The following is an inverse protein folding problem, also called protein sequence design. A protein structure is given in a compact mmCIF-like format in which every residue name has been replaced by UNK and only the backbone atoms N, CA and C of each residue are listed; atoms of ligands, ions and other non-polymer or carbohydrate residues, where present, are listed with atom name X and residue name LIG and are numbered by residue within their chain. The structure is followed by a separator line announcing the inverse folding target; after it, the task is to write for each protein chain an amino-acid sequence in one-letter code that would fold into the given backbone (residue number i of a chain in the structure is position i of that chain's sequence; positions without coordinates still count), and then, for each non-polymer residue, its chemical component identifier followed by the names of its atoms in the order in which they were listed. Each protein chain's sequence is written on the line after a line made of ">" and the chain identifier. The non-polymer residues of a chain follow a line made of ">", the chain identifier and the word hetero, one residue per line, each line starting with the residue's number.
data_IF_636366628919
#
_entry.id   IF_636366628919
#
_cell.length_a   1.000
_cell.length_b   1.000
_cell.length_c   1.000
_cell.angle_alpha   90.00
_cell.angle_beta   90.00
_cell.angle_gamma   90.00
#
_symmetry.space_group_name_H-M   'P 1'
#
loop_
_entity.id
_entity.type
_entity.pdbx_description
1 polymer ?
#
# COMPACT_ATOMS: atom_id res chain seq x y z
N UNK A 1 53.88 -24.87 86.06
CA UNK A 1 52.52 -24.24 85.24
C UNK A 1 51.46 -25.33 85.38
N UNK A 2 49.97 -25.20 85.90
CA UNK A 2 49.57 -26.79 85.79
C UNK A 2 48.68 -26.38 84.53
N UNK A 3 48.84 -27.85 83.84
CA UNK A 3 48.35 -28.07 82.37
C UNK A 3 47.53 -28.90 82.23
N UNK A 4 46.58 -29.06 81.08
CA UNK A 4 45.46 -30.11 81.06
C UNK A 4 45.86 -31.02 80.11
N UNK A 5 47.03 -31.23 79.84
CA UNK A 5 47.98 -31.94 78.85
C UNK A 5 48.62 -33.44 79.88
N UNK A 6 48.34 -34.64 79.13
CA UNK A 6 48.49 -35.73 79.61
C UNK A 6 50.13 -36.41 79.58
N UNK A 7 50.65 -36.44 80.41
CA UNK A 7 52.19 -36.90 79.94
C UNK A 7 51.77 -38.50 79.15
N UNK A 8 52.94 -39.17 79.01
CA UNK A 8 52.88 -40.45 78.05
C UNK A 8 52.64 -41.58 78.89
N UNK A 9 52.61 -41.21 80.37
CA UNK A 9 51.52 -42.13 81.68
C UNK A 9 49.88 -41.81 81.76
N UNK A 10 49.76 -41.24 80.64
CA UNK A 10 47.87 -40.45 80.92
C UNK A 10 47.63 -39.35 81.98
N UNK A 11 48.81 -39.48 83.09
CA UNK A 11 48.82 -38.17 84.17
C UNK A 11 49.04 -36.48 83.57
N UNK A 12 47.98 -35.84 84.50
CA UNK A 12 48.41 -33.87 83.75
C UNK A 12 49.79 -33.56 84.13
N UNK A 13 50.27 -33.01 83.56
CA UNK A 13 51.63 -32.37 83.36
C UNK A 13 51.70 -31.52 84.24
N UNK A 14 52.79 -31.68 85.65
CA UNK A 14 52.49 -30.56 86.54
C UNK A 14 53.91 -29.83 86.68
N UNK A 15 54.04 -28.28 87.29
CA UNK A 15 55.80 -27.95 86.86
C UNK A 15 56.17 -27.69 86.26
N UNK A 16 56.07 -27.46 84.91
CA UNK A 16 56.40 -27.52 83.68
C UNK A 16 57.45 -25.79 83.95
N UNK A 17 58.14 -25.92 83.15
CA UNK A 17 59.07 -24.25 83.36
C UNK A 17 58.91 -23.76 82.01
N UNK A 18 58.13 -22.65 82.57
CA UNK A 18 58.28 -21.93 81.04
C UNK A 18 59.25 -20.70 80.79
N UNK A 19 60.12 -20.79 80.01
CA UNK A 19 60.93 -19.95 79.77
C UNK A 19 60.72 -18.27 79.61
N UNK A 20 61.53 -18.34 80.46
CA UNK A 20 60.82 -16.12 80.36
C UNK A 20 61.49 -15.57 78.61
N UNK A 21 62.39 -16.44 78.07
CA UNK A 21 62.73 -15.94 76.92
C UNK A 21 62.20 -15.99 75.51
N UNK A 22 60.55 -16.63 75.95
CA UNK A 22 59.37 -17.09 75.17
C UNK A 22 59.03 -16.08 74.84
N UNK A 23 58.10 -15.42 73.88
CA UNK A 23 57.41 -13.99 73.92
C UNK A 23 55.80 -13.91 74.99
N UNK A 24 55.59 -15.27 74.51
CA UNK A 24 53.92 -15.75 75.52
C UNK A 24 54.10 -15.71 77.03
N UNK A 25 55.18 -16.19 77.47
CA UNK A 25 55.78 -16.28 78.46
C UNK A 25 56.14 -14.94 79.41
N UNK A 26 56.10 -13.53 78.61
CA UNK A 26 56.13 -12.44 79.02
C UNK A 26 55.25 -11.79 79.12
N UNK A 27 54.59 -12.33 78.08
CA UNK A 27 52.54 -11.50 77.74
C UNK A 27 51.96 -12.09 79.30
N UNK A 28 51.84 -13.53 79.79
CA UNK A 28 51.59 -14.17 80.84
C UNK A 28 52.17 -12.91 82.25
N UNK A 29 53.95 -12.59 82.36
CA UNK A 29 54.32 -12.28 83.23
C UNK A 29 53.39 -10.54 83.71
N UNK A 30 53.31 -10.17 82.42
CA UNK A 30 52.93 -8.82 82.43
C UNK A 30 51.35 -8.64 82.84
N UNK A 31 50.95 -9.99 82.85
CA UNK A 31 49.33 -10.31 83.43
C UNK A 31 48.13 -10.66 82.49
N UNK A 32 48.55 -10.68 80.64
CA UNK A 32 47.91 -11.03 79.72
C UNK A 32 47.23 -11.84 79.71
N UNK A 33 46.44 -12.53 79.18
CA UNK A 33 45.53 -13.59 78.60
C UNK A 33 46.56 -13.98 77.24
N UNK A 34 46.88 -15.25 76.81
CA UNK A 34 47.33 -15.33 75.96
C UNK A 34 46.79 -16.68 74.99
N UNK A 35 46.47 -16.31 74.19
CA UNK A 35 45.93 -17.23 73.37
C UNK A 35 46.65 -17.50 71.88
N UNK A 36 47.29 -18.66 71.94
CA UNK A 36 48.47 -18.96 70.61
C UNK A 36 48.55 -20.59 70.40
N UNK A 37 48.74 -20.58 69.05
CA UNK A 37 48.98 -21.57 68.36
C UNK A 37 50.72 -22.54 68.78
N UNK A 38 50.35 -23.39 69.71
CA UNK A 38 51.91 -23.97 69.89
C UNK A 38 51.93 -25.20 69.63
N UNK A 39 53.36 -25.82 68.95
CA UNK A 39 53.91 -26.91 68.66
C UNK A 39 54.08 -27.58 70.28
N UNK A 40 54.11 -28.69 70.30
CA UNK A 40 54.42 -29.60 71.40
C UNK A 40 55.05 -31.37 71.04
N UNK A 41 55.65 -31.24 71.16
CA UNK A 41 56.25 -32.41 70.69
C UNK A 41 55.96 -32.42 68.85
N UNK A 42 55.62 -33.40 68.45
CA UNK A 42 55.01 -33.56 67.19
C UNK A 42 53.82 -33.00 66.96
N UNK A 43 52.96 -32.43 67.81
CA UNK A 43 51.77 -31.71 67.89
C UNK A 43 51.06 -30.55 68.09
N UNK A 44 50.43 -29.99 66.97
CA UNK A 44 50.16 -28.73 67.20
C UNK A 44 48.67 -28.54 67.91
N UNK A 45 48.74 -27.44 69.12
CA UNK A 45 47.93 -27.26 69.76
C UNK A 45 47.29 -25.65 70.09
N UNK A 46 46.15 -26.19 70.25
CA UNK A 46 45.30 -24.19 70.65
C UNK A 46 45.49 -24.05 71.99
N UNK A 47 46.02 -22.97 72.34
CA UNK A 47 46.39 -22.68 74.00
C UNK A 47 46.13 -21.54 74.12
N UNK A 48 45.73 -21.64 75.74
CA UNK A 48 45.08 -20.37 76.05
C UNK A 48 45.53 -20.61 78.21
N UNK A 49 46.27 -19.47 77.68
CA UNK A 49 47.16 -19.25 79.44
C UNK A 49 46.29 -18.28 79.97
N UNK A 50 46.04 -18.75 80.75
CA UNK A 50 44.99 -17.28 82.10
C UNK A 50 46.63 -17.50 82.90
N UNK A 51 46.90 -16.15 83.52
CA UNK A 51 47.74 -15.89 84.40
C UNK A 51 47.00 -15.75 86.10
N UNK A 52 47.57 -16.70 87.16
CA UNK A 52 47.13 -16.45 88.40
C UNK A 52 47.79 -15.34 89.04
N UNK A 53 47.23 -14.46 90.31
CA UNK A 53 47.25 -13.98 90.61
C UNK A 53 47.81 -13.75 92.41
N UNK A 54 48.59 -13.60 92.90
CA UNK A 54 48.87 -13.74 94.04
C UNK A 54 49.58 -12.26 94.69
N UNK A 55 48.17 -11.62 95.73
CA UNK A 55 48.70 -9.85 95.95
C UNK A 55 49.05 -9.44 95.02
N UNK A 56 48.23 -9.21 93.95
CA UNK A 56 48.59 -8.47 92.39
C UNK A 56 50.10 -8.56 91.77
N UNK A 57 50.46 -9.89 92.08
CA UNK A 57 51.92 -10.33 91.34
C UNK A 57 51.12 -11.98 90.53
N UNK A 58 51.59 -11.68 89.32
CA UNK A 58 51.87 -13.15 88.42
C UNK A 58 52.32 -14.19 89.05
N UNK A 59 52.02 -15.30 90.07
CA UNK A 59 52.51 -15.86 90.40
C UNK A 59 52.68 -17.35 89.51
N UNK A 60 51.96 -17.85 88.65
CA UNK A 60 52.17 -18.74 87.59
C UNK A 60 50.90 -18.03 86.68
N UNK A 61 50.06 -19.45 85.88
CA UNK A 61 49.81 -19.64 84.67
C UNK A 61 48.84 -20.92 85.07
N UNK A 62 47.65 -20.62 84.19
CA UNK A 62 46.71 -21.85 84.12
C UNK A 62 46.95 -22.04 82.54
N UNK A 63 47.35 -22.83 82.19
CA UNK A 63 47.32 -23.40 80.70
C UNK A 63 46.19 -24.72 80.41
N UNK A 64 45.33 -24.02 79.41
CA UNK A 64 44.47 -25.00 78.51
C UNK A 64 45.02 -24.98 77.29
N UNK A 65 45.51 -26.26 76.87
CA UNK A 65 45.83 -27.24 75.41
C UNK A 65 44.99 -27.73 75.17
N UNK A 66 43.82 -27.66 73.78
CA UNK A 66 43.34 -28.70 73.26
C UNK A 66 43.99 -28.89 71.97
N UNK A 67 43.97 -30.16 71.99
CA UNK A 67 44.71 -30.93 70.32
C UNK A 67 43.80 -30.53 69.42
N UNK A 68 44.78 -29.85 68.09
CA UNK A 68 43.94 -29.12 67.11
C UNK A 68 43.16 -30.15 66.52
N UNK A 69 41.73 -30.96 66.45
CA UNK A 69 41.17 -31.74 66.11
C UNK A 69 40.64 -31.22 65.31
N UNK A 70 40.72 -32.14 63.79
CA UNK A 70 39.86 -31.59 62.58
C UNK A 70 40.52 -30.49 62.07
N UNK A 71 41.57 -30.55 61.80
CA UNK A 71 42.20 -29.73 60.39
C UNK A 71 41.83 -29.88 58.99
N UNK A 72 41.70 -31.79 59.07
CA UNK A 72 41.25 -32.09 58.08
C UNK A 72 40.12 -31.99 57.42
N UNK A 73 38.43 -31.65 58.19
CA UNK A 73 37.38 -30.92 57.97
C UNK A 73 37.82 -30.19 57.54
N UNK A 74 38.40 -28.63 58.35
CA UNK A 74 38.43 -27.39 57.86
C UNK A 74 39.12 -27.06 56.34
N UNK A 75 40.70 -28.34 56.14
CA UNK A 75 41.38 -28.21 55.25
C UNK A 75 40.44 -29.06 53.50
N UNK A 76 39.56 -29.97 54.23
CA UNK A 76 38.68 -30.49 53.10
C UNK A 76 37.25 -29.13 52.01
N UNK A 77 36.82 -28.67 53.66
CA UNK A 77 36.28 -27.65 53.53
C UNK A 77 36.79 -25.83 52.49
N UNK A 78 38.06 -25.92 52.70
CA UNK A 78 38.76 -24.86 52.18
C UNK A 78 39.40 -25.71 50.63
N UNK A 79 39.76 -26.85 50.20
CA UNK A 79 39.72 -27.23 49.21
C UNK A 79 38.58 -27.87 48.41
N UNK A 80 37.36 -27.83 48.61
CA UNK A 80 36.68 -28.03 47.58
C UNK A 80 35.78 -26.46 47.63
N UNK A 81 36.17 -25.33 48.23
CA UNK A 81 35.81 -24.14 47.97
C UNK A 81 36.58 -23.31 47.03
N UNK A 82 35.31 -23.49 45.78
CA UNK A 82 35.79 -22.98 44.25
C UNK A 82 35.38 -21.35 44.13
N UNK A 83 36.14 -20.57 44.27
CA UNK A 83 35.48 -18.82 43.61
C UNK A 83 35.81 -18.29 42.37
N UNK A 84 34.66 -18.07 41.62
CA UNK A 84 34.39 -18.21 40.27
C UNK A 84 34.69 -19.30 39.43
N UNK A 85 35.83 -19.09 38.58
CA UNK A 85 36.69 -20.17 37.81
C UNK A 85 37.33 -21.01 38.08
N UNK A 86 38.40 -20.05 39.22
CA UNK A 86 39.24 -21.21 39.64
C UNK A 86 40.27 -20.55 41.36
N UNK A 87 39.69 -19.41 41.71
CA UNK A 87 39.65 -18.91 42.81
C UNK A 87 39.61 -19.90 43.71
N UNK A 88 40.45 -19.90 45.05
CA UNK A 88 40.26 -20.76 46.38
C UNK A 88 40.80 -19.67 47.32
N UNK A 89 40.05 -20.55 48.43
CA UNK A 89 41.19 -20.04 49.96
C UNK A 89 42.10 -20.42 50.20
N UNK A 90 43.08 -19.93 51.05
CA UNK A 90 44.12 -20.72 51.64
C UNK A 90 44.20 -20.20 53.05
N UNK A 91 45.10 -20.77 53.85
CA UNK A 91 45.11 -20.25 55.36
C UNK A 91 47.17 -20.21 55.41
N UNK A 92 47.52 -18.52 55.97
CA UNK A 92 48.82 -18.68 55.82
C UNK A 92 48.44 -17.92 57.23
N UNK A 93 49.88 -18.47 58.26
CA UNK A 93 50.08 -17.79 59.32
C UNK A 93 50.99 -16.92 59.54
N UNK A 94 51.17 -16.16 60.64
CA UNK A 94 51.41 -15.15 60.89
C UNK A 94 53.18 -14.39 60.30
N UNK A 95 53.73 -15.74 59.92
CA UNK A 95 55.15 -15.82 59.38
C UNK A 95 55.29 -15.66 58.12
N UNK A 96 54.32 -16.32 57.15
CA UNK A 96 54.07 -16.14 55.61
C UNK A 96 54.00 -17.63 55.66
N UNK A 97 53.88 -18.66 56.47
CA UNK A 97 53.44 -20.31 56.38
C UNK A 97 52.62 -20.73 55.92
N UNK A 98 52.22 -21.26 54.70
CA UNK A 98 50.51 -21.50 54.16
C UNK A 98 50.57 -23.05 55.19
N UNK A 99 49.77 -22.87 55.92
CA UNK A 99 48.87 -23.89 56.78
C UNK A 99 47.46 -24.85 56.15
N UNK A 100 47.16 -23.98 55.20
CA UNK A 100 46.28 -24.93 54.23
C UNK A 100 45.98 -23.94 52.48
N UNK A 101 46.70 -25.10 51.89
CA UNK A 101 46.75 -24.52 50.83
C UNK A 101 46.69 -25.62 49.39
N UNK A 102 45.80 -25.20 48.61
CA UNK A 102 46.04 -26.61 47.43
C UNK A 102 47.31 -27.21 46.89
N UNK A 103 48.30 -26.79 46.82
CA UNK A 103 49.46 -27.33 46.56
C UNK A 103 50.42 -26.96 47.00
N UNK A 104 50.67 -26.27 48.15
CA UNK A 104 51.58 -25.50 48.64
C UNK A 104 51.94 -25.82 50.17
N UNK A 105 51.17 -26.28 50.73
CA UNK A 105 51.32 -26.93 52.31
C UNK A 105 52.86 -26.24 52.79
N UNK A 106 52.93 -25.91 53.90
CA UNK A 106 54.53 -25.57 55.18
C UNK A 106 55.14 -24.70 53.70
N UNK A 107 55.17 -24.24 52.84
CA UNK A 107 55.87 -23.38 52.13
C UNK A 107 56.04 -22.16 52.81
N UNK A 108 56.38 -21.25 52.44
CA UNK A 108 56.71 -19.78 52.74
C UNK A 108 56.10 -19.05 52.02
N UNK A 109 55.28 -17.69 51.97
CA UNK A 109 54.81 -17.19 51.10
C UNK A 109 55.24 -15.54 51.58
N UNK A 110 56.02 -15.79 52.99
CA UNK A 110 56.49 -14.59 53.21
C UNK A 110 56.95 -13.52 52.19
N UNK A 111 58.25 -14.21 51.84
CA UNK A 111 58.82 -13.44 51.11
C UNK A 111 58.71 -12.74 50.05
N UNK A 112 57.11 -13.07 49.01
CA UNK A 112 56.41 -12.71 48.09
C UNK A 112 56.04 -11.09 48.30
N UNK A 113 56.91 -9.73 47.14
CA UNK A 113 56.45 -8.66 47.78
C UNK A 113 55.08 -8.18 48.37
N UNK A 114 54.12 -9.00 47.70
CA UNK A 114 53.13 -8.21 47.96
C UNK A 114 52.54 -9.11 48.78
N UNK A 115 52.86 -9.76 49.31
CA UNK A 115 52.24 -10.75 50.70
C UNK A 115 52.92 -10.31 52.07
N UNK A 116 54.12 -9.80 51.83
CA UNK A 116 55.04 -9.00 52.74
C UNK A 116 55.05 -7.61 52.77
N UNK A 117 53.87 -7.40 52.34
CA UNK A 117 53.15 -6.06 52.93
C UNK A 117 51.78 -6.06 53.67
N UNK A 118 51.46 -7.65 53.68
CA UNK A 118 50.70 -7.58 54.25
C UNK A 118 50.37 -7.97 55.44
N UNK A 119 51.73 -9.31 55.57
CA UNK A 119 52.03 -9.28 57.05
C UNK A 119 52.86 -8.41 58.15
N UNK A 120 53.60 -7.20 57.07
CA UNK A 120 54.10 -6.28 57.69
C UNK A 120 52.82 -5.44 58.30
N UNK A 121 51.99 -4.77 57.51
CA UNK A 121 51.39 -3.87 57.72
C UNK A 121 50.42 -4.43 59.06
N UNK A 122 49.89 -5.22 59.12
CA UNK A 122 48.91 -5.74 60.25
C UNK A 122 47.53 -5.62 60.39
N UNK A 123 47.03 -5.26 59.22
CA UNK A 123 45.58 -5.07 58.80
C UNK A 123 44.97 -5.99 59.42
N UNK A 124 43.35 -6.00 59.47
CA UNK A 124 42.73 -6.93 59.74
C UNK A 124 42.23 -7.21 58.43
N UNK A 125 41.49 -6.50 57.47
CA UNK A 125 41.43 -7.05 55.93
C UNK A 125 41.75 -6.26 55.08
N UNK A 126 41.85 -6.77 53.97
CA UNK A 126 42.53 -5.73 52.80
C UNK A 126 42.38 -6.64 51.68
N UNK A 127 43.12 -5.87 50.31
CA UNK A 127 42.74 -7.00 48.94
C UNK A 127 44.11 -6.68 48.53
N UNK A 128 44.89 -7.85 47.71
CA UNK A 128 46.35 -6.87 47.14
C UNK A 128 46.15 -7.68 45.81
N UNK A 129 47.05 -7.17 44.89
CA UNK A 129 46.89 -7.91 43.37
C UNK A 129 48.28 -8.74 43.45
N UNK A 130 48.07 -9.77 42.50
CA UNK A 130 49.38 -10.52 42.74
C UNK A 130 49.61 -11.71 41.58
N UNK A 131 50.72 -11.46 40.35
CA UNK A 131 50.74 -12.80 39.46
C UNK A 131 50.97 -13.83 40.08
N UNK A 132 50.20 -14.83 39.83
CA UNK A 132 49.95 -16.53 40.11
C UNK A 132 49.75 -17.12 39.13
N UNK A 133 50.86 -17.81 38.65
CA UNK A 133 50.76 -18.78 37.41
C UNK A 133 50.22 -18.07 35.83
N UNK A 134 50.91 -17.06 36.05
CA UNK A 134 51.16 -16.31 34.43
C UNK A 134 49.54 -15.70 34.59
N UNK A 135 48.57 -15.74 35.88
CA UNK A 135 47.14 -14.67 35.59
C UNK A 135 47.32 -13.88 37.20
N UNK A 136 46.82 -12.77 36.60
CA UNK A 136 46.72 -11.88 37.33
C UNK A 136 45.87 -11.96 38.74
N UNK A 137 45.61 -12.47 39.85
CA UNK A 137 44.19 -13.09 41.00
C UNK A 137 44.46 -11.63 41.71
N UNK A 138 43.24 -11.21 42.77
CA UNK A 138 43.00 -10.77 43.35
C UNK A 138 43.23 -10.97 44.60
N UNK A 139 43.64 -11.12 45.72
CA UNK A 139 43.34 -11.36 47.61
C UNK A 139 43.21 -10.83 48.22
N UNK A 140 41.94 -11.58 48.47
CA UNK A 140 41.07 -10.51 49.96
C UNK A 140 41.71 -11.40 50.67
N UNK A 141 42.31 -10.94 51.79
CA UNK A 141 42.81 -11.26 53.15
C UNK A 141 41.93 -10.83 54.26
N UNK A 142 42.04 -11.77 55.72
CA UNK A 142 41.24 -11.50 56.29
C UNK A 142 42.20 -11.74 57.96
N UNK A 143 43.09 -11.20 58.64
CA UNK A 143 43.53 -11.92 59.80
C UNK A 143 42.81 -12.23 60.79
N UNK A 144 42.91 -13.60 61.76
CA UNK A 144 42.32 -13.64 62.94
C UNK A 144 43.15 -14.16 63.90
N UNK A 145 43.45 -13.09 64.63
CA UNK A 145 44.05 -12.89 65.91
C UNK A 145 44.35 -14.19 66.60
N UNK A 146 42.83 -15.20 67.15
CA UNK A 146 43.11 -15.93 68.05
C UNK A 146 44.05 -17.54 67.42
N UNK A 147 44.86 -17.21 65.53
CA UNK A 147 45.31 -18.33 65.35
C UNK A 147 46.10 -17.63 64.52
N UNK A 148 46.69 -16.62 65.03
CA UNK A 148 48.04 -15.81 64.26
C UNK A 148 47.65 -16.02 63.19
N UNK A 149 47.13 -16.35 62.46
CA UNK A 149 46.93 -16.57 60.93
C UNK A 149 45.68 -16.03 59.56
N UNK A 150 46.13 -15.92 58.88
CA UNK A 150 45.20 -15.07 57.33
C UNK A 150 44.55 -15.93 56.87
N UNK A 151 43.58 -15.42 56.51
CA UNK A 151 42.53 -17.01 55.77
C UNK A 151 42.43 -15.64 54.30
N UNK A 152 43.11 -15.82 52.92
CA UNK A 152 42.96 -15.98 51.88
C UNK A 152 42.00 -16.50 50.87
N UNK A 153 40.95 -15.27 50.14
CA UNK A 153 40.21 -15.69 49.10
C UNK A 153 41.01 -15.26 48.09
N UNK A 154 41.67 -16.16 47.34
CA UNK A 154 42.29 -15.79 45.58
C UNK A 154 40.80 -15.97 44.78
N UNK A 155 40.80 -14.58 43.77
CA UNK A 155 39.69 -14.54 42.70
C UNK A 155 40.39 -13.93 41.43
N UNK A 156 40.55 -15.19 40.73
CA UNK A 156 40.82 -14.77 39.18
C UNK A 156 40.65 -13.77 38.47
N UNK A 157 41.54 -12.38 37.99
CA UNK A 157 41.37 -11.57 37.73
C UNK A 157 40.65 -11.78 35.89
N UNK A 158 39.93 -10.68 35.52
CA UNK A 158 38.17 -11.26 34.89
C UNK A 158 38.97 -12.23 33.55
N UNK A 159 38.66 -13.14 33.63
CA UNK A 159 39.31 -14.24 32.24
C UNK A 159 37.69 -13.94 31.32
N UNK A 160 38.54 -13.41 30.24
CA UNK A 160 37.63 -12.47 29.02
C UNK A 160 38.08 -13.85 28.04
N UNK A 161 38.73 -15.00 28.47
CA UNK A 161 38.67 -15.64 26.99
C UNK A 161 37.89 -16.47 26.56
N UNK A 162 36.90 -16.46 26.89
CA UNK A 162 35.63 -17.59 26.66
C UNK A 162 35.05 -16.96 25.81
N UNK A 163 34.86 -15.34 26.50
CA UNK A 163 34.27 -14.17 25.60
C UNK A 163 34.95 -14.18 24.20
N UNK A 164 36.37 -13.92 24.07
CA UNK A 164 37.18 -13.70 23.21
C UNK A 164 36.74 -14.77 22.04
N UNK A 165 37.07 -15.97 22.37
CA UNK A 165 36.72 -17.14 21.77
C UNK A 165 35.33 -17.24 21.35
N UNK A 166 33.97 -17.00 22.11
CA UNK A 166 33.06 -16.43 21.54
C UNK A 166 32.68 -15.31 20.50
N UNK A 167 33.23 -14.37 20.35
CA UNK A 167 33.35 -13.13 19.63
C UNK A 167 33.86 -13.28 18.16
N UNK A 168 34.93 -14.04 18.84
CA UNK A 168 35.52 -14.17 17.23
C UNK A 168 34.85 -15.21 16.18
N UNK A 169 34.01 -16.07 16.59
CA UNK A 169 33.08 -16.80 15.87
C UNK A 169 31.86 -16.16 15.06
N UNK A 170 31.45 -14.82 15.19
CA UNK A 170 30.48 -14.23 15.36
C UNK A 170 30.35 -13.05 14.80
N UNK A 171 29.75 -13.04 13.08
CA UNK A 171 29.90 -12.03 12.80
C UNK A 171 28.42 -10.97 12.25
N UNK A 172 28.41 -9.78 12.09
CA UNK A 172 27.17 -9.12 12.12
C UNK A 172 27.39 -8.85 11.11
N UNK A 173 25.98 -9.05 9.85
CA UNK A 173 26.40 -8.43 8.18
C UNK A 173 27.31 -9.16 8.09
N UNK A 174 28.43 -8.27 7.29
CA UNK A 174 29.59 -8.88 6.13
C UNK A 174 30.76 -8.80 7.02
N UNK A 175 30.94 -7.71 7.70
CA UNK A 175 32.58 -7.41 8.33
C UNK A 175 32.04 -6.77 10.01
N UNK A 176 30.63 -6.62 9.98
CA UNK A 176 30.48 -6.27 11.54
C UNK A 176 31.06 -7.61 12.74
N UNK A 177 31.44 -6.52 13.52
CA UNK A 177 32.27 -7.90 14.98
C UNK A 177 31.51 -7.43 16.56
N UNK A 178 31.89 -7.79 17.55
CA UNK A 178 31.59 -7.52 18.75
C UNK A 178 32.83 -7.74 19.05
N UNK A 179 32.63 -6.68 20.21
CA UNK A 179 34.26 -6.45 21.19
C UNK A 179 33.61 -5.91 22.97
N UNK A 180 34.85 -6.07 23.45
CA UNK A 180 34.52 -5.94 25.07
C UNK A 180 35.40 -4.42 25.47
N UNK A 181 34.32 -3.52 26.01
CA UNK A 181 35.35 -2.56 26.75
C UNK A 181 35.30 -2.37 28.13
N UNK A 182 35.73 -2.49 28.93
CA UNK A 182 35.46 -1.91 30.43
C UNK A 182 35.18 -0.27 30.66
N UNK A 183 34.63 -0.15 31.47
CA UNK A 183 33.33 0.76 32.09
C UNK A 183 34.82 1.93 32.14
N UNK A 184 36.19 1.85 32.16
CA UNK A 184 36.90 2.91 31.54
C UNK A 184 37.55 3.39 30.30
N UNK A 185 36.80 2.29 29.89
CA UNK A 185 37.17 2.32 28.14
C UNK A 185 38.87 1.48 27.65
N UNK A 186 38.64 0.91 28.39
CA UNK A 186 40.08 -0.07 27.97
C UNK A 186 39.18 -1.67 27.20
N UNK A 187 39.61 -1.75 25.82
CA UNK A 187 39.02 -2.90 25.25
C UNK A 187 40.06 -4.15 25.65
N UNK A 188 39.08 -4.77 26.06
CA UNK A 188 39.15 -6.30 26.76
C UNK A 188 39.19 -7.50 25.77
N UNK A 189 38.35 -7.60 24.75
CA UNK A 189 38.20 -7.80 23.45
C UNK A 189 37.87 -7.50 22.44
N UNK A 190 38.83 -7.80 21.05
CA UNK A 190 38.73 -6.54 20.17
C UNK A 190 39.71 -7.22 18.88
N UNK A 191 39.25 -7.90 17.64
CA UNK A 191 39.92 -7.85 16.53
C UNK A 191 40.86 -7.71 16.27
N UNK A 192 41.50 -6.44 16.88
CA UNK A 192 42.96 -5.70 15.96
C UNK A 192 43.40 -4.67 17.20
N UNK A 193 42.48 -3.77 18.43
CA UNK A 193 42.91 -3.13 18.98
C UNK A 193 43.11 -3.56 20.96
N UNK A 194 43.31 -5.15 21.10
CA UNK A 194 43.17 -5.46 22.83
C UNK A 194 43.99 -4.56 23.32
N UNK A 195 43.61 -4.08 24.48
CA UNK A 195 45.04 -3.74 25.37
C UNK A 195 44.72 -2.07 25.72
N UNK A 196 43.79 -1.29 24.19
CA UNK A 196 44.00 -0.15 24.11
C UNK A 196 42.86 0.71 24.99
N UNK A 197 43.51 1.91 25.12
CA UNK A 197 42.52 2.57 25.64
C UNK A 197 41.03 3.42 24.24
N UNK A 198 39.80 3.76 24.38
CA UNK A 198 39.14 4.48 23.67
C UNK A 198 38.46 5.85 24.31
N UNK A 199 38.67 5.55 25.56
CA UNK A 199 38.08 6.73 26.43
C UNK A 199 37.95 7.92 25.75
N UNK A 200 38.79 8.34 25.26
CA UNK A 200 39.31 9.39 24.38
C UNK A 200 38.40 9.76 23.11
N UNK A 201 37.50 8.56 22.33
CA UNK A 201 36.85 8.56 21.62
C UNK A 201 35.57 9.06 21.52
N UNK A 202 35.27 10.09 20.62
CA UNK A 202 33.64 11.01 21.03
C UNK A 202 32.40 9.93 21.19
N UNK A 203 32.33 8.58 20.52
CA UNK A 203 31.86 7.56 20.33
C UNK A 203 31.71 7.39 22.02
N UNK A 204 32.49 6.75 22.44
CA UNK A 204 32.56 5.92 23.55
C UNK A 204 32.09 7.28 25.36
N UNK A 205 32.89 8.37 24.94
CA UNK A 205 32.33 9.62 25.70
C UNK A 205 30.82 9.71 25.81
N UNK A 206 30.58 9.63 24.60
CA UNK A 206 28.99 10.25 24.66
C UNK A 206 28.01 8.59 24.91
N UNK A 207 28.33 7.29 24.63
CA UNK A 207 28.07 6.44 25.36
C UNK A 207 28.11 6.41 27.04
N UNK A 208 29.15 7.06 27.58
CA UNK A 208 29.59 6.78 29.13
C UNK A 208 28.94 8.13 29.81
N UNK A 209 28.61 9.38 28.66
CA UNK A 209 28.04 10.66 29.50
C UNK A 209 26.69 10.58 29.12
N UNK A 210 26.01 9.73 28.45
CA UNK A 210 24.32 9.06 28.26
C UNK A 210 23.95 8.20 29.56
N UNK A 211 24.37 7.33 30.26
CA UNK A 211 24.66 6.06 31.23
C UNK A 211 23.67 5.57 30.81
N UNK A 212 23.58 5.37 29.68
CA UNK A 212 22.44 4.23 28.94
C UNK A 212 23.13 2.77 29.17
N UNK A 213 22.09 1.79 29.49
CA UNK A 213 22.56 0.29 29.67
C UNK A 213 22.69 -0.07 28.24
N UNK A 214 21.80 0.19 27.52
CA UNK A 214 21.30 -0.39 25.92
C UNK A 214 20.80 1.29 24.88
N UNK A 215 22.26 1.26 23.82
CA UNK A 215 21.82 2.09 22.97
C UNK A 215 22.64 2.31 21.77
N UNK A 216 22.37 3.14 20.74
CA UNK A 216 23.14 3.16 19.49
C UNK A 216 23.63 4.49 19.52
N UNK A 217 24.66 4.27 19.16
CA UNK A 217 25.88 5.18 18.50
C UNK A 217 26.43 5.43 17.01
N UNK A 218 26.44 6.40 16.24
CA UNK A 218 27.30 6.41 14.92
C UNK A 218 28.44 7.53 14.91
N UNK A 219 29.38 6.68 14.17
CA UNK A 219 30.51 7.65 15.02
C UNK A 219 31.40 7.25 13.11
N UNK A 220 32.70 8.01 13.15
CA UNK A 220 33.53 8.15 12.03
C UNK A 220 34.26 7.06 12.51
N UNK A 221 35.16 6.10 12.10
CA UNK A 221 36.56 4.98 12.21
C UNK A 221 37.30 4.90 11.00
N UNK A 222 38.40 5.22 10.93
CA UNK A 222 39.29 4.99 10.10
C UNK A 222 38.51 5.49 8.64
N UNK A 223 38.06 6.43 8.50
CA UNK A 223 37.44 7.29 7.02
C UNK A 223 36.03 6.89 6.50
N UNK A 224 35.45 5.26 7.20
CA UNK A 224 33.92 5.37 7.57
C UNK A 224 33.50 5.52 8.32
N UNK A 225 31.79 5.26 8.19
CA UNK A 225 30.98 5.60 9.47
C UNK A 225 30.48 4.03 9.89
N UNK A 226 30.54 3.94 11.20
CA UNK A 226 30.01 2.86 11.97
C UNK A 226 29.09 3.08 12.37
N UNK A 227 27.81 2.20 12.40
CA UNK A 227 27.07 2.16 13.84
C UNK A 227 27.07 1.32 14.74
N UNK A 228 27.15 1.39 16.00
CA UNK A 228 27.40 0.74 16.82
C UNK A 228 26.35 0.22 18.06
N UNK A 229 25.94 -0.81 18.51
CA UNK A 229 24.65 -0.69 19.22
C UNK A 229 25.92 -1.20 20.48
N UNK A 230 25.29 -0.88 21.44
CA UNK A 230 26.08 -1.05 23.49
C UNK A 230 24.91 -1.53 23.76
N UNK A 231 26.01 -2.42 24.53
CA UNK A 231 25.01 -2.69 25.69
C UNK A 231 25.99 -3.04 27.05
N UNK A 232 25.77 -2.49 28.44
CA UNK A 232 26.58 -2.51 29.65
C UNK A 232 25.95 -3.81 30.46
N UNK A 233 27.20 -4.34 30.84
CA UNK A 233 26.98 -5.93 31.40
C UNK A 233 27.20 -5.43 33.44
N UNK A 234 26.49 -5.15 34.00
CA UNK A 234 26.98 -4.84 35.32
C UNK A 234 27.78 -5.64 36.23
N UNK A 235 27.82 -7.51 35.90
CA UNK A 235 28.42 -8.71 36.67
C UNK A 235 29.56 -7.63 35.97
N UNK A 236 30.23 -7.81 34.81
CA UNK A 236 31.31 -7.74 34.53
C UNK A 236 31.96 -6.11 34.15
N UNK A 237 31.45 -5.23 34.78
CA UNK A 237 31.51 -3.98 34.47
C UNK A 237 32.19 -3.83 33.15
N UNK A 238 31.31 -3.54 32.15
CA UNK A 238 31.87 -3.55 30.42
C UNK A 238 31.10 -3.28 29.58
N UNK A 239 31.09 -2.87 28.71
CA UNK A 239 29.99 -2.57 27.27
C UNK A 239 30.44 -3.71 26.48
N UNK A 240 29.74 -4.40 25.72
CA UNK A 240 29.57 -5.10 24.83
C UNK A 240 28.98 -4.30 24.07
N UNK A 241 29.92 -4.03 22.55
CA UNK A 241 29.78 -3.43 21.52
C UNK A 241 29.76 -4.19 20.15
N UNK A 242 28.53 -4.28 19.31
CA UNK A 242 28.22 -4.66 17.85
C UNK A 242 28.73 -3.04 17.33
N UNK A 243 30.16 -3.38 16.38
CA UNK A 243 30.39 -2.61 15.40
C UNK A 243 29.76 -2.78 14.02
N UNK A 244 29.16 -2.23 13.43
CA UNK A 244 28.58 -2.26 11.87
C UNK A 244 29.29 -1.34 11.01
N UNK A 245 29.60 -1.13 9.83
CA UNK A 245 29.79 -0.33 9.06
C UNK A 245 28.48 -0.16 8.46
N UNK A 246 28.19 1.42 8.43
CA UNK A 246 27.06 2.00 7.85
C UNK A 246 26.32 1.71 6.62
N UNK A 247 27.85 1.49 5.69
CA UNK A 247 27.03 1.18 3.88
C UNK A 247 26.90 -0.08 3.96
N UNK A 248 26.69 -1.40 5.02
CA UNK A 248 26.59 -2.88 4.87
C UNK A 248 25.55 -2.34 5.50
N UNK A 249 24.98 -1.77 6.17
CA UNK A 249 23.25 -1.71 6.33
C UNK A 249 22.47 -1.06 5.57
N UNK A 250 23.12 0.25 4.64
CA UNK A 250 22.13 0.25 3.97
C UNK A 250 22.08 -0.22 2.46
N UNK A 251 23.49 -0.99 2.25
CA UNK A 251 23.92 -1.94 1.06
C UNK A 251 22.28 -2.69 0.88
N UNK A 252 21.76 -3.14 1.75
CA UNK A 252 20.61 -3.89 1.10
C UNK A 252 19.24 -2.59 0.97
N UNK A 253 19.19 -1.71 1.45
CA UNK A 253 18.13 -0.63 1.15
C UNK A 253 18.47 -0.28 -0.40
N UNK A 254 19.73 0.21 -0.82
CA UNK A 254 20.26 0.32 -2.06
C UNK A 254 19.39 -0.36 -3.31
N UNK A 255 19.63 -2.03 -2.95
CA UNK A 255 19.35 -2.93 -3.90
C UNK A 255 17.25 -2.59 -4.21
N UNK A 256 16.61 -2.76 -3.19
CA UNK A 256 15.79 -2.14 -2.72
C UNK A 256 14.84 -0.93 -3.57
N UNK A 257 15.89 -0.03 -3.34
CA UNK A 257 15.37 1.19 -4.10
C UNK A 257 16.05 1.46 -5.38
N UNK A 258 16.50 0.44 -6.36
CA UNK A 258 16.85 0.57 -7.49
C UNK A 258 16.22 0.08 -8.07
N UNK A 259 15.70 -1.63 -7.34
CA UNK A 259 14.44 -2.34 -7.73
C UNK A 259 12.76 -1.56 -7.97
N UNK A 260 12.55 -0.53 -6.87
CA UNK A 260 11.42 0.13 -6.70
C UNK A 260 11.81 1.06 -8.19
N UNK A 261 12.60 1.77 -8.11
CA UNK A 261 12.77 2.70 -9.94
C UNK A 261 12.69 1.81 -10.99
N UNK A 262 13.50 0.47 -11.16
CA UNK A 262 12.85 -0.15 -12.01
C UNK A 262 11.59 -0.49 -12.48
N UNK A 263 10.57 -0.69 -11.38
CA UNK A 263 9.00 -0.79 -11.73
C UNK A 263 8.59 0.38 -11.71
N UNK A 264 8.91 1.71 -10.87
CA UNK A 264 8.09 2.98 -11.72
C UNK A 264 8.47 3.19 -12.97
N UNK A 265 9.61 3.07 -13.14
CA UNK A 265 9.92 3.35 -15.16
C UNK A 265 9.23 2.37 -15.57
N UNK A 266 9.12 1.18 -15.50
CA UNK A 266 8.12 -0.24 -16.70
C UNK A 266 6.61 0.27 -16.46
N UNK A 267 6.06 1.01 -14.61
CA UNK A 267 4.86 1.33 -14.88
C UNK A 267 4.68 2.29 -15.72
N UNK A 268 5.59 3.14 -15.96
CA UNK A 268 5.24 4.56 -16.85
C UNK A 268 5.22 3.98 -17.97
N UNK A 269 6.02 3.51 -18.39
CA UNK A 269 6.78 2.86 -19.91
C UNK A 269 4.92 1.99 -20.14
N UNK A 270 4.50 1.34 -19.42
CA UNK A 270 3.39 0.42 -19.60
C UNK A 270 1.74 1.37 -19.81
N UNK A 271 1.67 2.27 -18.97
CA UNK A 271 0.76 2.89 -18.66
C UNK A 271 1.14 4.02 -20.49
N UNK A 272 2.09 4.38 -20.71
CA UNK A 272 2.00 5.44 -22.31
C UNK A 272 1.87 4.04 -23.41
N UNK A 273 1.78 3.38 -23.19
CA UNK A 273 2.03 2.13 -24.22
C UNK A 273 0.65 1.91 -24.48
N UNK A 274 -0.13 1.28 -22.83
CA UNK A 274 -2.00 1.20 -22.97
C UNK A 274 -2.28 2.27 -23.41
N UNK A 275 -2.16 3.65 -23.37
CA UNK A 275 -2.74 5.18 -23.63
C UNK A 275 -2.55 5.41 -25.07
N UNK A 276 -1.79 4.79 -25.80
CA UNK A 276 -1.05 4.97 -27.08
C UNK A 276 -2.05 4.40 -27.68
N UNK A 277 -2.01 3.35 -27.56
CA UNK A 277 -3.33 2.05 -27.87
C UNK A 277 -4.48 2.34 -27.94
N UNK A 278 -4.60 2.87 -26.82
CA UNK A 278 -6.43 2.87 -26.29
C UNK A 278 -6.62 4.30 -27.20
N UNK A 279 -5.87 5.40 -27.21
CA UNK A 279 -5.93 6.91 -27.90
C UNK A 279 -6.01 6.57 -29.42
N UNK A 280 -5.50 5.49 -29.72
CA UNK A 280 -5.20 5.65 -31.43
C UNK A 280 -6.45 4.39 -31.73
N UNK A 281 -6.86 3.57 -31.28
CA UNK A 281 -8.02 2.91 -31.55
C UNK A 281 -9.27 3.25 -31.53
N UNK A 282 -9.39 4.46 -30.40
CA UNK A 282 -10.99 5.53 -30.19
C UNK A 282 -10.89 6.36 -30.97
N UNK A 283 -9.76 6.96 -31.47
CA UNK A 283 -9.49 8.14 -32.09
C UNK A 283 -9.73 8.14 -33.49
N UNK A 284 -9.38 6.98 -33.66
CA UNK A 284 -9.65 6.59 -35.27
C UNK A 284 -10.86 6.27 -35.53
N UNK A 285 -11.08 5.27 -34.84
CA UNK A 285 -12.66 4.90 -35.41
C UNK A 285 -13.43 5.91 -35.00
N UNK A 286 -13.70 6.81 -34.06
CA UNK A 286 -14.49 7.86 -34.12
C UNK A 286 -14.22 9.24 -34.92
N UNK A 287 -13.08 9.59 -35.58
CA UNK A 287 -12.54 10.21 -36.84
C UNK A 287 -13.55 9.75 -38.00
N UNK A 288 -13.49 8.20 -38.38
CA UNK A 288 -13.61 7.62 -39.33
C UNK A 288 -15.43 7.97 -39.28
N UNK A 289 -15.96 7.70 -38.39
CA UNK A 289 -17.18 7.54 -37.98
C UNK A 289 -17.82 9.16 -38.49
N UNK A 290 -17.11 9.79 -37.78
CA UNK A 290 -17.93 11.39 -37.62
C UNK A 290 -17.87 11.96 -39.47
N UNK A 291 -16.70 11.25 -40.14
CA UNK A 291 -16.14 11.84 -41.53
C UNK A 291 -17.18 11.14 -42.46
N UNK A 292 -17.42 9.84 -42.09
CA UNK A 292 -18.63 9.15 -42.81
C UNK A 292 -20.08 9.51 -42.83
N UNK A 293 -20.29 9.87 -41.29
CA UNK A 293 -21.49 10.49 -40.99
C UNK A 293 -21.49 11.91 -41.58
N UNK A 294 -20.54 12.76 -42.05
CA UNK A 294 -20.71 14.06 -42.46
C UNK A 294 -21.10 14.27 -43.85
N UNK A 295 -20.13 13.00 -44.71
CA UNK A 295 -20.89 12.90 -46.07
C UNK A 295 -22.33 12.44 -46.17
N UNK A 296 -22.56 11.51 -45.50
CA UNK A 296 -24.09 11.40 -45.39
C UNK A 296 -25.12 12.39 -45.12
N UNK A 297 -24.60 13.53 -44.01
CA UNK A 297 -25.24 15.03 -43.64
C UNK A 297 -25.21 15.46 -44.96
N UNK A 298 -24.17 15.49 -46.24
CA UNK A 298 -24.10 16.54 -46.79
C UNK A 298 -24.96 15.73 -48.45
N UNK A 299 -25.56 14.63 -48.13
CA UNK A 299 -26.33 14.15 -49.11
C UNK A 299 -26.14 12.84 -50.15
N UNK A 300 -24.55 12.77 -49.91
CA UNK A 300 -24.11 11.53 -50.45
C UNK A 300 -24.04 9.98 -49.84
N UNK A 301 -25.31 9.56 -49.89
CA UNK A 301 -25.87 8.43 -49.12
C UNK A 301 -25.31 7.29 -49.63
N UNK A 302 -24.28 7.28 -51.05
CA UNK A 302 -23.59 6.28 -51.64
C UNK A 302 -22.03 5.81 -50.49
N UNK A 303 -21.40 6.92 -50.03
CA UNK A 303 -20.58 6.57 -48.94
C UNK A 303 -20.36 5.17 -48.43
N UNK A 304 -19.37 5.11 -48.31
CA UNK A 304 -18.43 3.85 -47.74
C UNK A 304 -17.59 3.69 -46.65
N UNK A 305 -18.01 2.96 -45.63
CA UNK A 305 -16.69 3.40 -44.51
C UNK A 305 -16.48 1.68 -43.93
N UNK A 306 -15.26 1.32 -43.91
CA UNK A 306 -14.00 -0.10 -44.02
C UNK A 306 -13.70 -0.08 -42.73
N UNK A 307 -14.44 -0.35 -42.28
CA UNK A 307 -13.87 -0.85 -40.66
C UNK A 307 -14.31 -1.98 -39.93
N UNK A 308 -13.43 -2.71 -39.91
CA UNK A 308 -13.28 -3.87 -39.06
C UNK A 308 -13.05 -3.80 -37.90
N UNK A 309 -14.02 -3.50 -36.83
CA UNK A 309 -13.72 -2.97 -35.02
C UNK A 309 -15.49 -3.54 -34.97
N UNK A 310 -15.50 -4.97 -33.90
CA UNK A 310 -15.87 -5.52 -32.90
C UNK A 310 -16.52 -4.53 -31.61
N UNK A 311 -16.05 -3.47 -31.50
CA UNK A 311 -16.44 -2.76 -30.60
C UNK A 311 -17.57 -1.66 -30.22
N UNK A 312 -18.00 -0.91 -29.72
CA UNK A 312 -19.12 -0.07 -29.12
C UNK A 312 -19.31 0.99 -30.77
N UNK A 313 -17.90 1.17 -31.28
CA UNK A 313 -18.04 2.12 -32.12
C UNK A 313 -18.39 1.17 -33.57
N UNK A 314 -17.82 -0.08 -33.41
CA UNK A 314 -18.30 -0.48 -34.71
C UNK A 314 -19.75 -0.70 -34.64
N UNK A 315 -20.25 -0.99 -33.62
CA UNK A 315 -21.69 -1.50 -33.37
C UNK A 315 -22.35 -0.26 -33.85
N UNK A 316 -21.87 1.12 -33.63
CA UNK A 316 -22.84 2.53 -33.66
C UNK A 316 -22.39 3.02 -35.45
N UNK A 317 -21.23 2.19 -36.04
CA UNK A 317 -21.32 2.42 -37.49
C UNK A 317 -22.48 1.37 -38.41
N UNK A 318 -22.84 0.55 -37.64
CA UNK A 318 -23.34 -0.69 -38.29
C UNK A 318 -25.11 -0.34 -38.45
N UNK A 319 -25.25 0.61 -36.89
CA UNK A 319 -26.60 1.14 -36.80
C UNK A 319 -26.52 2.69 -37.83
N UNK A 320 -25.47 2.92 -38.20
CA UNK A 320 -25.45 4.75 -38.92
C UNK A 320 -25.86 4.06 -40.81
N UNK A 321 -25.10 2.67 -41.44
CA UNK A 321 -25.05 2.00 -42.24
C UNK A 321 -27.08 1.40 -42.49
N UNK A 322 -27.50 0.88 -41.43
CA UNK A 322 -28.80 0.70 -41.48
C UNK A 322 -29.75 1.93 -41.65
N UNK A 323 -29.37 3.07 -40.67
CA UNK A 323 -29.81 4.39 -41.13
C UNK A 323 -29.82 5.20 -42.69
N UNK A 324 -28.88 4.68 -43.28
CA UNK A 324 -28.07 5.28 -44.62
C UNK A 324 -28.87 4.19 -45.61
N UNK A 325 -29.10 2.99 -45.18
CA UNK A 325 -29.86 1.92 -46.05
C UNK A 325 -31.35 2.58 -46.35
N UNK A 326 -31.91 2.78 -44.91
CA UNK A 326 -33.67 3.22 -45.01
C UNK A 326 -33.84 4.28 -45.47
N UNK A 327 -32.26 5.61 -45.48
CA UNK A 327 -32.47 6.78 -46.29
C UNK A 327 -32.47 6.58 -47.82
N UNK A 328 -31.91 5.63 -48.35
CA UNK A 328 -32.18 5.75 -49.48
C UNK A 328 -33.32 5.20 -50.19
N UNK A 329 -33.80 3.95 -49.62
CA UNK A 329 -35.48 3.12 -49.37
C UNK A 329 -36.20 4.47 -49.61
N UNK A 330 -36.03 5.58 -48.73
CA UNK A 330 -37.08 6.66 -48.69
C UNK A 330 -36.96 7.55 -49.64
N UNK A 331 -35.55 7.97 -50.50
CA UNK A 331 -35.39 8.90 -51.65
C UNK A 331 -35.69 7.90 -52.87
N UNK A 332 -35.32 6.64 -53.02
CA UNK A 332 -35.92 6.12 -54.23
C UNK A 332 -37.48 6.04 -54.24
N UNK A 333 -38.03 5.70 -53.08
CA UNK A 333 -39.42 6.02 -53.31
C UNK A 333 -39.74 7.37 -53.88
N UNK A 334 -39.45 8.42 -52.93
CA UNK A 334 -39.95 10.16 -53.60
C UNK A 334 -39.29 10.19 -55.11
N UNK A 335 -38.35 9.44 -55.71
CA UNK A 335 -37.61 9.33 -56.91
C UNK A 335 -38.66 9.04 -57.82
N UNK A 336 -39.28 8.17 -57.35
CA UNK A 336 -40.43 6.93 -58.13
C UNK A 336 -41.49 7.52 -58.40
N UNK A 337 -42.09 8.14 -57.00
CA UNK A 337 -43.65 9.05 -56.73
C UNK A 337 -43.61 10.05 -57.48
N UNK A 338 -42.14 11.01 -57.77
CA UNK A 338 -41.79 12.31 -58.77
C UNK A 338 -42.67 11.50 -59.97
N UNK A 339 -41.72 10.92 -60.39
CA UNK A 339 -41.65 10.11 -61.95
C UNK A 339 -43.15 9.93 -62.57
N UNK A 340 -43.83 9.25 -61.28
CA UNK A 340 -45.07 9.07 -61.58
C UNK A 340 -46.32 10.29 -61.51
N UNK A 341 -45.75 11.07 -60.51
CA UNK A 341 -46.19 12.35 -60.64
C UNK A 341 -46.33 13.01 -62.33
N UNK A 342 -44.81 13.43 -62.62
CA UNK A 342 -44.63 14.08 -63.58
C UNK A 342 -45.20 12.66 -65.05
N UNK A 343 -45.63 11.63 -65.00
CA UNK A 343 -46.36 11.13 -66.32
C UNK A 343 -47.46 11.15 -65.94
N UNK A 344 -48.49 11.49 -64.80
CA UNK A 344 -50.06 11.87 -64.65
C UNK A 344 -49.80 13.47 -65.04
N UNK A 345 -49.08 14.31 -64.76
CA UNK A 345 -49.60 15.73 -65.11
C UNK A 345 -49.76 15.99 -66.40
N UNK A 346 -48.45 15.02 -67.54
CA UNK A 346 -48.09 15.04 -68.90
C UNK A 346 -49.27 14.47 -69.63
N UNK A 347 -50.40 13.69 -68.55
CA UNK A 347 -51.13 12.78 -68.98
C UNK A 347 -52.74 13.95 -68.72
N UNK A 348 -52.93 14.52 -68.05
CA UNK A 348 -54.02 15.11 -67.34
C UNK A 348 -53.30 16.57 -68.30
N UNK A 349 -52.20 17.21 -68.62
CA UNK A 349 -51.96 18.58 -69.88
C UNK A 349 -52.37 17.98 -71.30
N UNK A 350 -52.32 16.57 -71.62
CA UNK A 350 -53.07 16.16 -72.97
C UNK A 350 -54.27 15.88 -72.42
N UNK A 351 -55.09 15.73 -71.88
CA UNK A 351 -56.88 15.20 -71.56
C UNK A 351 -57.07 17.10 -71.41
N UNK A 352 -56.84 17.92 -71.04
CA UNK A 352 -57.14 19.52 -70.82
C UNK A 352 -57.05 19.60 -72.49
N UNK A 353 -55.79 19.83 -73.25
CA UNK A 353 -56.28 19.88 -74.66
C UNK A 353 -57.31 19.27 -75.37
N UNK A 354 -57.36 17.90 -74.75
CA UNK A 354 -58.38 17.39 -75.43
C UNK A 354 -59.79 18.61 -75.45
N UNK A 355 -60.14 18.77 -73.56
CA UNK A 355 -61.29 19.06 -73.64
C UNK A 355 -61.37 20.89 -74.33
N UNK A 356 -60.37 21.23 -74.34
CA UNK A 356 -60.41 22.65 -74.98
C UNK A 356 -60.81 22.66 -76.66
N UNK A 357 -59.98 21.50 -77.01
CA UNK A 357 -60.64 21.30 -78.31
C UNK A 357 -61.93 21.30 -78.61
N UNK A 358 -62.69 19.77 -77.89
CA UNK A 358 -64.20 19.64 -77.97
C UNK A 358 -64.99 20.56 -77.12
N UNK A 359 -64.66 21.70 -76.31
CA UNK A 359 -65.26 22.55 -76.30
C UNK A 359 -65.38 23.50 -77.07
N UNK A 360 -64.43 23.78 -78.12
CA UNK A 360 -64.21 24.25 -79.40
C UNK A 360 -65.44 24.11 -80.50
N UNK A 361 -65.33 22.96 -80.19
CA UNK A 361 -66.03 22.32 -81.64
C UNK A 361 -67.70 22.13 -80.88
N UNK A 362 -67.78 22.27 -79.24
CA UNK A 362 -69.52 22.82 -79.32
C UNK A 362 -69.63 23.65 -79.22
N UNK A 363 -68.82 25.16 -78.70
CA UNK A 363 -68.88 26.60 -78.94
C UNK A 363 -69.46 26.68 -80.53
N UNK A 364 -69.07 26.19 -81.70
CA UNK A 364 -68.97 26.18 -82.80
C UNK A 364 -70.59 25.66 -83.24
N UNK A 365 -70.76 24.47 -82.51
CA UNK A 365 -71.88 23.84 -83.03
C UNK A 365 -73.51 24.44 -82.55
N UNK A 366 -72.98 25.17 -81.35
CA UNK A 366 -73.75 26.12 -80.62
C UNK A 366 -73.59 27.09 -81.59
N UNK A 367 -72.95 27.70 -82.46
CA UNK A 367 -73.18 29.07 -83.26
C UNK A 367 -74.40 28.15 -84.38
N UNK A 368 -74.41 27.45 -84.69
CA UNK A 368 -74.72 27.20 -86.13
C UNK A 368 -76.27 26.91 -85.47
N UNK A 369 -76.48 26.04 -84.54
CA UNK A 369 -77.76 26.24 -84.26
C UNK A 369 -78.43 27.43 -83.45
N UNK A 370 -77.47 28.47 -83.10
CA UNK A 370 -77.98 29.65 -83.13
C UNK A 370 -78.72 30.27 -84.32
N UNK A 371 -77.71 30.24 -85.29
CA UNK A 371 -77.97 30.57 -87.21
C UNK A 371 -79.17 29.57 -87.11
N UNK A 372 -79.33 28.79 -87.14
CA UNK A 372 -80.96 27.64 -87.87
C UNK A 372 -81.64 28.11 -87.14
N UNK A 373 -81.78 28.62 -85.55
CA UNK A 373 -82.98 29.21 -85.07
C UNK A 373 -83.27 30.40 -85.10
N UNK A 374 -82.42 31.27 -85.91
CA UNK A 374 -82.62 32.61 -86.11
C UNK A 374 -83.30 32.46 -87.75
N UNK A 375 -82.69 31.49 -88.49
CA UNK A 375 -83.36 31.65 -89.94
C UNK A 375 -84.81 30.43 -89.72
N UNK A 376 -85.12 29.88 -88.57
CA UNK A 376 -86.37 29.25 -88.62
C UNK A 376 -87.24 30.04 -87.93
N UNK A 377 -86.85 30.83 -86.92
CA UNK A 377 -87.61 32.46 -86.39
C UNK A 377 -88.10 33.26 -87.86
N UNK A 378 -87.54 33.68 -88.85
CA UNK A 378 -87.52 33.97 -89.79
C UNK A 378 -88.62 33.71 -90.54
N UNK A 379 -88.04 32.21 -90.98
CA UNK A 379 -89.57 31.26 -92.00
C UNK A 379 -90.84 31.39 -90.98
N UNK A 380 -90.65 31.37 -89.57
CA UNK A 380 -91.91 31.28 -88.84
C UNK A 380 -92.65 32.73 -89.27
N UNK A 381 -92.17 33.42 -89.13
CA UNK A 381 -92.59 35.40 -89.78
C UNK A 381 -93.02 34.94 -90.49
N UNK A 382 -92.44 34.50 -92.13
CA UNK A 382 -92.80 34.42 -92.89
C UNK A 382 -94.18 33.48 -93.65
N UNK A 383 -93.97 32.57 -92.91
CA UNK A 383 -95.29 31.77 -92.99
C UNK A 383 -96.58 32.34 -92.38
N UNK A 384 -96.27 33.17 -91.04
CA UNK A 384 -97.08 33.99 -90.61
C UNK A 384 -97.61 35.11 -91.28
N UNK A 385 -96.99 35.56 -92.02
CA UNK A 385 -97.06 36.89 -93.15
C UNK A 385 -97.84 36.15 -94.21
N UNK A 386 -98.12 35.27 -94.66
CA UNK A 386 -98.26 34.46 -95.74
C UNK A 386 -99.77 33.74 -95.05
N UNK A 387 -99.79 33.34 -93.92
CA UNK A 387 -101.24 33.23 -93.68
C UNK A 387 -102.03 33.71 -93.74
N UNK A 388 -101.49 35.13 -93.26
CA UNK A 388 -102.46 36.77 -93.16
C UNK A 388 -102.94 37.17 -94.37
N UNK A 389 -101.55 37.49 -95.53
CA UNK A 389 -102.23 37.49 -97.01
C UNK A 389 -103.27 36.77 -97.35
N UNK A 390 -102.97 35.39 -96.94
CA UNK A 390 -104.56 34.16 -97.30
C UNK A 390 -105.14 34.75 -96.91
N UNK A 391 -105.50 35.03 -95.57
CA UNK A 391 -106.73 35.41 -94.56
C UNK A 391 -107.31 36.94 -95.30
N UNK A 392 -106.52 37.50 -95.60
CA UNK A 392 -106.92 39.04 -96.46
C UNK A 392 -107.22 38.90 -97.72
N UNK A 393 -106.81 37.87 -98.73
CA UNK A 393 -106.98 37.49 -99.62
C UNK A 393 -108.80 36.56 -99.73
N UNK A 394 -108.70 35.69 -98.71
CA UNK A 394 -109.92 34.83 -98.30
C UNK A 394 -110.75 35.53 -98.29
N UNK A 395 -110.74 36.84 -97.38
CA UNK A 395 -112.23 37.77 -97.04
C UNK A 395 -112.38 38.81 -98.33
N UNK A 396 -111.02 39.27 -99.25
CA UNK A 396 -111.60 40.05 -100.30
C UNK A 396 -111.93 38.61 -101.73
N UNK A 397 -112.17 37.50 -101.89
CA UNK A 397 -112.69 36.61 -102.73
C UNK A 397 -113.87 36.44 -101.92
N UNK A 398 -114.43 36.77 -100.30
CA UNK A 398 -115.53 36.24 -99.79
C UNK A 398 -115.95 37.47 -100.09
N UNK A 399 -116.61 38.87 -100.45
CA UNK A 399 -116.81 39.82 -100.43
C UNK A 399 -116.86 39.66 -101.65
N UNK A 400 -116.08 39.41 -102.98
CA UNK A 400 -116.31 39.54 -104.31
C UNK A 400 -117.26 38.53 -104.61
N UNK A 401 -117.56 37.25 -104.11
CA UNK A 401 -118.20 36.10 -104.17
C UNK A 401 -119.75 36.82 -103.69
N UNK A 402 -119.75 37.52 -102.54
CA UNK A 402 -120.94 38.22 -102.31
C UNK A 402 -121.69 39.00 -102.89
N UNK A 403 -120.85 39.91 -104.04
CA UNK A 403 -121.30 40.75 -104.87
C UNK A 403 -121.57 40.43 -106.22
N UNK A 404 -120.98 39.02 -106.69
CA UNK A 404 -121.22 37.92 -107.60
C UNK A 404 -122.56 37.52 -107.42
N UNK A 405 -122.99 37.12 -106.40
CA UNK A 405 -124.36 36.91 -105.73
C UNK A 405 -125.53 37.62 -105.95
N UNK A 406 -125.25 39.07 -105.45
CA UNK A 406 -126.47 40.02 -105.43
C UNK A 406 -126.04 40.08 -107.29
N UNK A 407 -125.22 40.02 -108.15
CA UNK A 407 -125.45 40.25 -109.70
C UNK A 407 -125.96 39.47 -110.17
N UNK A 408 -125.87 38.06 -110.01
CA UNK A 408 -126.47 36.56 -110.25
C UNK A 408 -127.72 36.82 -109.85
N UNK A 409 -128.26 37.07 -108.96
CA UNK A 409 -129.68 37.03 -108.45
C UNK A 409 -130.30 38.09 -108.89
N UNK A 410 -129.76 39.49 -109.27
CA UNK A 410 -130.40 40.48 -110.38
C UNK A 410 -130.33 40.06 -111.99
N UNK A 411 -129.46 39.31 -112.36
CA UNK A 411 -129.69 38.71 -113.26
C UNK A 411 -130.55 37.74 -113.77
N UNK A 412 -130.77 36.52 -112.43
CA UNK A 412 -131.83 35.39 -112.81
C UNK A 412 -133.26 36.54 -112.86
N UNK A 413 -133.25 37.48 -111.88
CA UNK A 413 -134.52 37.98 -111.57
C UNK A 413 -135.12 39.07 -113.19
N UNK A 414 -134.21 39.21 -114.08
CA UNK A 414 -134.30 39.86 -114.81
C UNK A 414 -134.66 38.77 -115.96
N UNK A 415 -133.88 37.66 -116.41
CA UNK A 415 -134.24 36.38 -116.72
C UNK A 415 -135.44 36.38 -116.39
N UNK A 416 -135.95 36.14 -115.12
CA UNK A 416 -137.51 35.93 -114.92
C UNK A 416 -138.83 37.16 -115.46
N UNK A 417 -138.20 38.15 -115.37
CA UNK A 417 -138.98 38.96 -116.03
C UNK A 417 -139.26 38.92 -117.43
N UNK A 418 -138.29 38.53 -118.14
CA UNK A 418 -138.05 38.03 -119.81
C UNK A 418 -138.84 36.95 -119.70
N UNK A 419 -139.04 35.95 -119.00
CA UNK A 419 -139.35 34.55 -119.38
C UNK A 419 -140.98 35.49 -119.27
N UNK A 420 -141.88 35.86 -118.07
CA UNK A 420 -142.99 36.92 -117.90
C UNK A 420 -143.16 37.03 -118.84
N UNK A 421 -142.59 38.11 -119.72
CA UNK A 421 -142.63 38.84 -120.92
C UNK A 421 -142.96 38.10 -122.46
N UNK A 422 -142.07 37.20 -122.37
CA UNK A 422 -142.49 36.01 -123.22
C UNK A 422 -143.78 35.52 -123.10
N UNK A 423 -144.19 34.99 -121.54
CA UNK A 423 -145.47 34.54 -121.51
C UNK A 423 -146.71 35.22 -122.19
N UNK A 424 -146.14 36.87 -121.83
CA UNK A 424 -146.85 37.57 -122.22
C UNK A 424 -147.64 37.54 -124.02
N UNK A 425 -146.32 38.13 -124.41
CA UNK A 425 -146.07 38.11 -125.79
C UNK A 425 -147.00 36.56 -126.00
N UNK A 426 -146.65 35.45 -125.62
CA UNK A 426 -147.30 34.03 -125.69
C UNK A 426 -148.85 34.14 -125.80
N UNK A 427 -149.24 34.81 -124.89
CA UNK A 427 -150.64 34.98 -124.49
C UNK A 427 -151.24 35.97 -125.71
N UNK A 428 -150.37 36.61 -126.21
CA UNK A 428 -150.90 38.10 -127.16
C UNK A 428 -151.19 36.88 -128.41
N UNK A 429 -150.35 35.89 -128.55
CA UNK A 429 -149.62 35.70 -130.26
C UNK A 429 -151.11 34.46 -129.93
N UNK A 430 -151.16 34.47 -128.92
CA UNK A 430 -152.69 32.87 -128.99
C UNK A 430 -153.83 33.56 -129.40
N UNK A 431 -153.77 34.47 -128.67
CA UNK A 431 -155.23 35.59 -128.18
C UNK A 431 -155.60 36.51 -130.20
N UNK A 432 -154.53 36.35 -131.15
CA UNK A 432 -154.35 36.93 -132.51
C UNK A 432 -154.38 35.85 -133.26
N UNK A 433 -154.13 34.68 -132.80
CA UNK A 433 -155.06 33.37 -134.11
C UNK A 433 -156.54 32.49 -133.74
#
# INVERSE_FOLDING_TARGET
>A
MVTTLANEQGGRIQNSYLPMEVEHAQAIARGEEVFRRIKMGERWYLTAFRPIFYNDKVVGAVFVGVYEKDMVGIKEMFNHKVYYESGYPFLVDATGEMIIHPTMEGQSIGQVPAFKQVLEGREDMGKIKYPWDGKMKIHYYGYIPKIEAYVVATVPEKDVSIIRDLFSKKTYYDTGYPFLVDATGILLVHPTYEGRSIAEVPAFREVIARGDTVGTVKHMWEGAYKVQQYRYIPQLDSYVIISVPEKEILASVSHLRNSIIVFVLLSIILVLVINYFVTKSIYNGIARTISYTREIAEGNLNACIDMDQEDEIGTLTKAIEAMVSKLREVVRSISMGSDEIAAASQQVSAGSLQISKGANEQAVSAEEVSSAMEEMASNIIQNTMNALQTQQLSEKVRSMISSLTIAGKKSWDSINEINNRITIINDIAFQTN
#
